data_IF_702841172716
#
_entry.id   IF_702841172716
#
_cell.length_a   1.000
_cell.length_b   1.000
_cell.length_c   1.000
_cell.angle_alpha   90.00
_cell.angle_beta   90.00
_cell.angle_gamma   90.00
#
_symmetry.space_group_name_H-M   'P 1'
#
loop_
_entity.id
_entity.type
_entity.pdbx_description
1 polymer ?
#
# COMPACT_ATOMS: atom_id res chain seq x y z
N UNK A 1 -79.68 -35.01 23.23
CA UNK A 1 -78.78 -33.87 23.24
C UNK A 1 -77.08 -34.60 22.78
N UNK A 2 -76.85 -35.92 22.53
CA UNK A 2 -75.89 -36.26 22.36
C UNK A 2 -75.70 -36.47 20.52
N UNK A 3 -76.48 -36.30 20.38
CA UNK A 3 -76.93 -36.76 18.59
C UNK A 3 -76.52 -35.53 17.53
N UNK A 4 -76.29 -34.30 17.90
CA UNK A 4 -76.27 -33.13 17.06
C UNK A 4 -74.96 -32.72 16.13
N UNK A 5 -73.64 -33.76 16.86
CA UNK A 5 -72.26 -33.31 16.66
C UNK A 5 -71.94 -34.67 15.60
N UNK A 6 -72.37 -35.32 15.55
CA UNK A 6 -71.85 -36.84 14.50
C UNK A 6 -71.55 -36.59 13.64
N UNK A 7 -70.55 -36.82 12.68
CA UNK A 7 -70.14 -36.68 11.48
C UNK A 7 -70.99 -37.54 10.55
N UNK A 8 -71.44 -36.94 9.11
CA UNK A 8 -72.04 -37.65 7.97
C UNK A 8 -71.06 -39.13 8.08
N UNK A 9 -71.87 -40.07 8.11
CA UNK A 9 -71.36 -41.42 7.61
C UNK A 9 -70.77 -41.85 8.83
N UNK A 10 -70.77 -42.13 10.02
CA UNK A 10 -70.73 -42.61 11.08
C UNK A 10 -71.76 -43.29 12.02
N UNK A 11 -71.91 -44.17 12.00
CA UNK A 11 -72.89 -45.14 13.02
C UNK A 11 -72.46 -45.38 14.11
N UNK A 12 -73.58 -45.00 15.06
CA UNK A 12 -73.89 -45.71 16.44
C UNK A 12 -74.91 -46.69 16.67
N UNK A 13 -74.12 -47.78 17.07
CA UNK A 13 -75.03 -48.99 17.48
C UNK A 13 -75.54 -49.33 18.60
N UNK A 14 -76.50 -49.61 19.09
CA UNK A 14 -76.50 -50.22 20.65
C UNK A 14 -77.44 -51.21 20.39
N UNK A 15 -77.09 -52.30 21.32
CA UNK A 15 -77.89 -53.47 21.12
C UNK A 15 -77.50 -54.15 22.58
N UNK A 16 -78.48 -54.89 22.87
CA UNK A 16 -78.70 -56.11 24.03
C UNK A 16 -77.56 -57.29 24.02
N UNK A 17 -77.41 -57.76 25.00
CA UNK A 17 -76.55 -59.22 24.81
C UNK A 17 -77.31 -60.49 24.26
N UNK A 18 -78.67 -60.31 23.61
CA UNK A 18 -78.95 -61.33 22.67
C UNK A 18 -79.28 -60.18 21.53
N UNK A 19 -78.29 -59.74 21.20
CA UNK A 19 -77.95 -58.98 20.01
C UNK A 19 -79.33 -57.82 19.06
N UNK A 20 -80.37 -57.95 19.94
CA UNK A 20 -81.44 -56.94 19.87
C UNK A 20 -81.02 -55.85 19.15
N UNK A 21 -81.14 -54.84 18.52
CA UNK A 21 -80.85 -53.53 18.19
C UNK A 21 -81.52 -52.83 19.30
N UNK A 22 -81.07 -51.51 19.90
CA UNK A 22 -81.91 -51.08 20.76
C UNK A 22 -82.13 -49.65 20.10
N UNK A 23 -80.91 -49.25 19.44
CA UNK A 23 -81.00 -47.54 19.12
C UNK A 23 -80.07 -47.90 17.87
N UNK A 24 -79.97 -47.26 16.59
CA UNK A 24 -79.75 -46.81 15.07
C UNK A 24 -79.36 -45.66 15.12
N UNK A 25 -78.40 -44.79 14.94
CA UNK A 25 -78.13 -43.60 14.74
C UNK A 25 -77.31 -43.73 13.52
N UNK A 26 -78.01 -42.86 12.13
CA UNK A 26 -77.67 -42.49 10.63
C UNK A 26 -77.56 -44.39 10.06
N UNK A 27 -77.97 -45.45 10.58
CA UNK A 27 -77.68 -46.47 9.75
C UNK A 27 -79.44 -47.02 9.53
N UNK A 28 -79.76 -46.71 8.45
CA UNK A 28 -81.38 -47.84 8.03
C UNK A 28 -80.58 -48.96 8.24
N UNK A 29 -81.12 -49.93 9.46
CA UNK A 29 -80.83 -51.21 9.68
C UNK A 29 -82.51 -51.68 9.09
N UNK A 30 -83.27 -52.25 8.20
CA UNK A 30 -84.25 -52.55 8.04
C UNK A 30 -84.17 -54.54 7.76
N UNK A 31 -82.89 -54.95 7.17
CA UNK A 31 -82.37 -56.30 7.47
C UNK A 31 -81.80 -56.69 7.84
N UNK A 32 -82.28 -57.78 9.06
CA UNK A 32 -81.95 -58.77 10.06
C UNK A 32 -80.71 -59.25 9.59
N UNK A 33 -80.04 -60.08 8.25
CA UNK A 33 -78.87 -60.17 7.68
C UNK A 33 -78.04 -58.89 7.86
N UNK A 34 -78.30 -57.62 7.42
CA UNK A 34 -77.22 -56.41 8.24
C UNK A 34 -76.65 -56.55 9.25
N UNK A 35 -77.60 -56.97 10.01
CA UNK A 35 -76.96 -57.12 11.46
C UNK A 35 -76.17 -58.33 11.92
N UNK A 36 -76.76 -59.24 11.63
CA UNK A 36 -75.80 -60.23 11.73
C UNK A 36 -74.80 -60.18 11.15
N UNK A 37 -74.44 -59.80 9.90
CA UNK A 37 -72.63 -59.89 9.14
C UNK A 37 -72.26 -58.91 10.09
N UNK A 38 -72.78 -57.65 10.45
CA UNK A 38 -72.12 -56.74 11.68
C UNK A 38 -71.73 -57.56 13.70
N UNK A 39 -72.42 -58.15 14.09
CA UNK A 39 -72.29 -59.15 14.51
C UNK A 39 -71.18 -59.92 14.56
N UNK A 40 -71.25 -60.98 13.48
CA UNK A 40 -69.82 -61.59 13.23
C UNK A 40 -68.53 -60.89 13.12
N UNK A 41 -68.70 -59.60 12.51
CA UNK A 41 -67.50 -58.95 12.55
C UNK A 41 -67.07 -58.60 13.52
N UNK A 42 -67.72 -57.72 14.97
CA UNK A 42 -67.77 -57.79 16.05
C UNK A 42 -67.88 -58.32 17.15
N UNK A 43 -68.55 -59.44 17.26
CA UNK A 43 -68.12 -60.25 17.94
C UNK A 43 -66.40 -61.11 18.50
N UNK A 44 -65.81 -60.69 17.67
CA UNK A 44 -64.35 -61.27 18.19
C UNK A 44 -63.60 -60.08 18.81
N UNK A 45 -64.24 -58.98 19.23
CA UNK A 45 -63.48 -57.90 19.80
C UNK A 45 -64.33 -57.06 20.84
N UNK A 46 -64.22 -57.82 22.14
CA UNK A 46 -65.04 -56.99 23.44
C UNK A 46 -63.89 -56.75 24.07
N UNK A 47 -62.80 -55.26 23.20
CA UNK A 47 -62.12 -54.93 24.10
C UNK A 47 -62.32 -53.53 23.87
N UNK A 48 -61.54 -52.48 24.59
CA UNK A 48 -61.83 -51.11 24.90
C UNK A 48 -61.08 -50.92 23.69
N UNK A 49 -60.21 -51.21 22.61
CA UNK A 49 -59.41 -51.06 21.48
C UNK A 49 -60.21 -50.23 20.76
N UNK A 50 -59.36 -49.64 19.68
CA UNK A 50 -60.26 -49.42 18.12
C UNK A 50 -59.75 -50.62 17.34
N UNK A 51 -60.53 -51.41 16.86
CA UNK A 51 -60.35 -52.12 15.51
C UNK A 51 -60.67 -51.97 14.45
N UNK A 52 -59.93 -52.27 13.42
CA UNK A 52 -60.20 -52.06 11.72
C UNK A 52 -61.27 -53.23 11.63
N UNK A 53 -62.25 -53.14 11.08
CA UNK A 53 -63.33 -53.56 10.54
C UNK A 53 -63.93 -53.49 9.31
N UNK A 54 -63.97 -54.51 8.13
CA UNK A 54 -64.20 -54.33 6.88
C UNK A 54 -65.94 -54.60 7.05
N UNK A 55 -66.92 -53.70 6.51
CA UNK A 55 -68.32 -53.66 6.53
C UNK A 55 -68.64 -53.22 5.14
N UNK A 56 -69.20 -53.99 4.73
CA UNK A 56 -70.08 -53.76 3.16
C UNK A 56 -69.25 -52.96 2.04
N UNK A 57 -67.87 -53.49 1.91
CA UNK A 57 -66.71 -53.61 1.31
C UNK A 57 -65.98 -51.80 1.57
N UNK A 58 -66.51 -51.25 2.66
CA UNK A 58 -66.02 -50.16 3.29
C UNK A 58 -65.15 -50.36 4.39
N UNK A 59 -64.24 -49.91 4.92
CA UNK A 59 -63.65 -50.22 6.02
C UNK A 59 -63.64 -48.55 7.29
N UNK A 60 -64.21 -49.30 8.20
CA UNK A 60 -64.29 -49.09 9.25
C UNK A 60 -63.45 -49.21 11.04
N UNK A 61 -63.23 -48.03 11.16
CA UNK A 61 -62.78 -48.12 12.52
C UNK A 61 -63.79 -48.20 13.33
N UNK A 62 -63.65 -49.12 13.75
CA UNK A 62 -64.52 -49.69 15.39
C UNK A 62 -64.53 -49.70 16.94
N UNK A 63 -64.90 -48.80 17.48
CA UNK A 63 -64.81 -48.85 19.00
C UNK A 63 -66.15 -49.37 19.95
N UNK A 64 -66.02 -50.25 20.52
CA UNK A 64 -67.20 -50.79 21.12
C UNK A 64 -67.01 -50.88 23.14
N UNK A 65 -67.91 -50.93 23.57
CA UNK A 65 -67.91 -50.52 24.93
C UNK A 65 -69.18 -51.40 25.36
N UNK A 66 -69.37 -52.42 26.27
CA UNK A 66 -70.06 -53.15 26.58
C UNK A 66 -70.43 -52.27 28.37
N UNK A 67 -71.59 -51.80 28.55
CA UNK A 67 -72.32 -51.69 29.81
C UNK A 67 -72.50 -52.44 30.28
N UNK A 68 -71.95 -53.59 31.13
CA UNK A 68 -71.97 -54.54 32.30
C UNK A 68 -73.37 -54.20 32.81
N UNK A 69 -74.05 -52.83 33.22
CA UNK A 69 -74.45 -52.96 34.41
C UNK A 69 -76.16 -52.92 33.84
N UNK A 70 -76.40 -52.59 32.19
CA UNK A 70 -77.28 -52.06 32.14
C UNK A 70 -77.75 -53.38 30.74
N UNK A 71 -76.78 -54.51 30.70
CA UNK A 71 -76.76 -55.27 29.72
C UNK A 71 -76.81 -54.63 27.96
N UNK A 72 -76.36 -53.30 27.46
CA UNK A 72 -76.06 -52.56 26.42
C UNK A 72 -74.51 -52.92 26.21
N UNK A 73 -74.43 -53.09 25.27
CA UNK A 73 -73.56 -52.46 24.15
C UNK A 73 -73.44 -51.53 23.25
N UNK A 74 -72.02 -50.23 23.02
CA UNK A 74 -72.78 -49.34 22.49
C UNK A 74 -71.21 -49.62 21.25
N UNK A 75 -71.66 -49.64 19.80
CA UNK A 75 -70.20 -49.66 19.00
C UNK A 75 -70.56 -48.51 18.42
N UNK A 76 -68.90 -47.48 18.05
CA UNK A 76 -69.08 -46.62 16.95
C UNK A 76 -68.34 -47.07 16.34
N UNK A 77 -68.82 -46.61 14.78
CA UNK A 77 -68.16 -46.69 13.47
C UNK A 77 -68.06 -45.69 12.74
N UNK A 78 -66.66 -45.39 12.38
CA UNK A 78 -65.76 -44.50 11.54
C UNK A 78 -65.37 -44.51 10.60
N UNK A 79 -66.06 -44.16 9.21
CA UNK A 79 -65.34 -43.93 8.33
C UNK A 79 -64.26 -43.94 7.78
N UNK A 80 -63.14 -45.30 8.13
CA UNK A 80 -61.89 -45.00 7.15
C UNK A 80 -61.19 -43.86 6.59
N UNK A 81 -61.81 -43.83 5.27
CA UNK A 81 -61.55 -42.85 4.54
C UNK A 81 -61.83 -41.42 4.65
N UNK A 82 -62.81 -40.99 5.49
CA UNK A 82 -63.00 -39.51 5.82
C UNK A 82 -62.13 -39.27 7.53
N UNK A 83 -61.80 -40.06 7.83
CA UNK A 83 -60.40 -39.65 8.61
C UNK A 83 -59.13 -39.43 8.57
N UNK A 84 -59.12 -40.65 7.33
CA UNK A 84 -57.49 -40.70 6.27
C UNK A 84 -57.16 -39.05 5.53
N UNK A 85 -59.15 -38.54 5.12
CA UNK A 85 -59.30 -37.18 4.17
C UNK A 85 -58.67 -36.21 5.12
N UNK A 86 -59.29 -36.25 6.51
CA UNK A 86 -59.12 -35.02 7.46
C UNK A 86 -57.81 -34.87 7.81
N UNK A 87 -57.23 -35.96 8.47
CA UNK A 87 -55.27 -36.42 8.85
C UNK A 87 -54.72 -35.46 7.23
N UNK A 88 -54.89 -36.31 6.10
CA UNK A 88 -54.26 -35.66 4.74
C UNK A 88 -54.53 -33.96 4.71
N UNK A 89 -55.65 -33.50 4.85
CA UNK A 89 -56.22 -31.94 4.58
C UNK A 89 -55.31 -31.50 5.44
N UNK A 90 -55.30 -31.62 6.98
CA UNK A 90 -54.41 -30.91 7.90
C UNK A 90 -53.13 -31.11 7.71
N UNK A 91 -52.23 -32.59 7.16
CA UNK A 91 -50.78 -32.23 6.61
C UNK A 91 -50.66 -31.93 5.54
N UNK A 92 -51.70 -31.76 4.41
CA UNK A 92 -51.06 -30.81 3.13
C UNK A 92 -50.99 -29.15 3.98
N UNK A 93 -51.88 -28.69 4.74
CA UNK A 93 -52.15 -27.61 4.90
C UNK A 93 -50.85 -27.38 5.99
N UNK A 94 -49.85 -27.91 6.81
CA UNK A 94 -48.90 -27.71 7.22
C UNK A 94 -47.51 -27.79 6.40
N UNK A 95 -48.05 -28.31 5.15
CA UNK A 95 -46.56 -28.50 4.48
C UNK A 95 -46.61 -27.28 3.91
N UNK A 96 -47.86 -26.71 3.35
CA UNK A 96 -48.16 -25.69 2.95
C UNK A 96 -47.56 -24.44 3.52
N UNK A 97 -47.91 -24.24 5.01
CA UNK A 97 -47.44 -23.46 5.91
C UNK A 97 -45.93 -23.18 5.72
N UNK A 98 -45.32 -24.52 6.10
CA UNK A 98 -43.96 -25.16 6.23
C UNK A 98 -43.21 -24.41 4.70
N UNK A 99 -43.23 -24.69 3.53
CA UNK A 99 -42.79 -24.10 2.18
C UNK A 99 -43.36 -22.98 2.56
N UNK A 100 -44.11 -21.93 3.24
CA UNK A 100 -44.34 -20.34 3.22
C UNK A 100 -43.20 -19.76 4.25
N UNK A 101 -42.73 -20.34 5.55
CA UNK A 101 -42.07 -19.95 5.80
C UNK A 101 -40.59 -20.19 5.34
N UNK A 102 -40.44 -21.67 5.36
CA UNK A 102 -38.84 -21.37 4.19
C UNK A 102 -38.70 -20.15 3.53
N UNK A 103 -39.75 -20.52 2.43
CA UNK A 103 -39.97 -19.22 1.52
C UNK A 103 -39.58 -17.70 2.10
N UNK A 104 -40.05 -17.12 3.05
CA UNK A 104 -39.81 -15.86 3.93
C UNK A 104 -38.60 -16.25 4.28
N UNK A 105 -37.87 -17.53 5.27
CA UNK A 105 -36.79 -17.32 5.48
C UNK A 105 -35.68 -17.07 4.24
N UNK A 106 -35.92 -18.06 3.48
CA UNK A 106 -34.19 -17.41 2.08
C UNK A 106 -34.99 -16.05 1.93
N UNK A 107 -35.85 -15.51 1.75
CA UNK A 107 -36.49 -13.73 1.33
C UNK A 107 -35.18 -13.24 1.92
N UNK A 108 -35.49 -13.53 3.21
CA UNK A 108 -34.59 -12.87 4.52
C UNK A 108 -33.44 -12.45 4.52
N UNK A 109 -32.87 -14.07 4.22
CA UNK A 109 -31.72 -14.38 4.44
C UNK A 109 -30.95 -13.70 3.05
N UNK A 110 -31.44 -13.86 2.11
CA UNK A 110 -30.98 -13.03 0.50
C UNK A 110 -30.81 -11.48 1.12
N UNK A 111 -32.10 -10.50 1.80
CA UNK A 111 -32.20 -9.57 1.83
C UNK A 111 -30.76 -9.58 2.87
N UNK A 112 -30.53 -9.49 4.03
CA UNK A 112 -29.62 -9.58 4.73
C UNK A 112 -27.69 -9.81 3.96
N UNK A 113 -27.81 -11.18 3.12
CA UNK A 113 -26.85 -11.09 2.43
C UNK A 113 -26.11 -10.00 1.66
N UNK A 114 -27.43 -9.39 0.65
CA UNK A 114 -27.27 -8.17 0.05
C UNK A 114 -26.94 -6.81 0.94
N UNK A 115 -27.91 -6.59 1.50
CA UNK A 115 -28.17 -5.36 2.39
C UNK A 115 -26.74 -4.87 3.24
N UNK A 116 -26.42 -6.14 3.86
CA UNK A 116 -25.77 -6.02 5.12
C UNK A 116 -24.13 -7.11 4.84
N UNK A 117 -23.96 -8.07 4.66
CA UNK A 117 -23.12 -8.60 4.27
C UNK A 117 -22.00 -8.51 3.33
N UNK A 118 -22.62 -8.10 2.09
CA UNK A 118 -21.99 -7.54 1.04
C UNK A 118 -21.13 -6.03 1.19
N UNK A 119 -21.88 -5.57 1.45
CA UNK A 119 -21.14 -4.13 2.17
C UNK A 119 -20.10 -3.98 2.83
N UNK A 120 -20.52 -4.74 4.13
CA UNK A 120 -19.64 -5.07 5.32
C UNK A 120 -18.04 -5.74 4.40
N UNK A 121 -18.20 -6.83 3.58
CA UNK A 121 -17.12 -7.54 2.85
C UNK A 121 -16.51 -6.35 1.82
N UNK A 122 -17.17 -5.77 1.46
CA UNK A 122 -16.61 -4.54 0.81
C UNK A 122 -15.39 -3.38 1.67
N UNK A 123 -16.17 -2.96 2.39
CA UNK A 123 -15.44 -1.96 3.62
C UNK A 123 -14.38 -2.99 4.16
N UNK A 124 -14.31 -4.29 4.70
CA UNK A 124 -13.95 -4.81 5.21
C UNK A 124 -12.06 -5.13 4.28
N UNK A 125 -12.61 -5.20 3.17
CA UNK A 125 -11.48 -5.42 2.20
C UNK A 125 -11.08 -4.43 1.66
N UNK A 126 -11.26 -3.13 1.66
CA UNK A 126 -10.76 -1.60 1.33
C UNK A 126 -9.85 -1.02 2.52
N UNK A 127 -10.52 -1.54 3.52
CA UNK A 127 -9.67 -1.30 4.98
C UNK A 127 -8.53 -1.94 4.92
N UNK A 128 -8.52 -3.72 4.54
CA UNK A 128 -7.22 -4.20 4.60
C UNK A 128 -6.21 -3.84 3.88
N UNK A 129 -6.67 -3.42 2.63
CA UNK A 129 -5.79 -2.92 1.65
C UNK A 129 -4.88 -1.66 2.19
N UNK A 130 -5.69 -0.27 2.88
CA UNK A 130 -5.31 1.08 3.35
C UNK A 130 -4.27 0.37 4.26
N UNK A 131 -4.51 -1.06 5.11
CA UNK A 131 -3.76 -0.97 6.40
C UNK A 131 -2.57 -1.81 5.70
N UNK A 132 -2.13 -2.12 4.72
CA UNK A 132 -0.72 -2.64 4.55
C UNK A 132 -0.09 -1.21 3.90
N UNK A 133 -0.56 -0.07 3.98
CA UNK A 133 0.66 0.88 3.46
C UNK A 133 -0.01 1.63 2.05
N UNK A 134 -0.61 1.67 1.50
CA UNK A 134 -1.35 1.61 0.51
C UNK A 134 -2.58 2.94 1.38
N UNK A 135 -1.88 4.02 1.28
CA UNK A 135 -2.54 5.17 2.26
C UNK A 135 -3.62 6.07 1.07
N UNK A 136 -3.37 6.13 -0.14
CA UNK A 136 -3.55 6.71 -1.56
C UNK A 136 -5.15 6.08 -2.02
N UNK A 137 -5.27 4.51 -1.65
CA UNK A 137 -6.84 4.32 -1.64
C UNK A 137 -7.67 4.47 -0.94
N UNK A 138 -8.75 5.00 -1.87
CA UNK A 138 -10.21 5.65 -0.56
C UNK A 138 -11.33 4.40 -0.99
N UNK A 139 -12.19 4.27 0.11
CA UNK A 139 -13.18 3.20 0.20
C UNK A 139 -13.69 3.82 -0.90
N UNK A 140 -14.03 2.54 -1.63
CA UNK A 140 -15.51 3.05 -3.24
C UNK A 140 -16.22 1.59 -2.75
N UNK A 141 -17.58 2.29 -3.71
CA UNK A 141 -18.51 0.74 -4.09
C UNK A 141 -19.20 0.28 -2.65
N UNK A 142 -20.20 1.60 -1.89
CA UNK A 142 -20.97 1.59 -1.09
C UNK A 142 -21.65 2.69 -1.22
N UNK A 143 -21.71 3.23 -2.08
CA UNK A 143 -22.43 4.20 -2.95
C UNK A 143 -24.25 4.21 -2.87
N UNK A 144 -24.62 2.56 -3.09
CA UNK A 144 -25.93 2.58 -3.24
C UNK A 144 -26.63 1.96 -1.70
N UNK A 145 -25.95 2.38 -0.47
CA UNK A 145 -26.69 1.90 0.86
C UNK A 145 -26.11 3.44 1.34
N UNK A 146 -27.37 4.12 1.93
CA UNK A 146 -26.96 5.17 2.50
C UNK A 146 -26.04 5.32 3.61
N UNK A 147 -26.90 4.13 4.64
CA UNK A 147 -25.44 3.84 6.22
C UNK A 147 -24.32 4.27 5.54
N UNK A 148 -24.01 2.83 4.62
CA UNK A 148 -22.64 2.04 4.36
C UNK A 148 -21.91 3.74 3.76
N UNK A 149 -22.80 4.66 2.49
CA UNK A 149 -22.19 5.50 2.11
C UNK A 149 -21.26 6.37 2.71
N UNK A 150 -22.14 7.21 4.10
CA UNK A 150 -21.99 8.20 4.97
C UNK A 150 -20.62 7.72 5.65
N UNK A 151 -20.37 6.27 6.10
CA UNK A 151 -19.28 5.96 6.46
C UNK A 151 -18.10 5.82 5.47
N UNK A 152 -18.35 5.28 4.47
CA UNK A 152 -17.13 5.67 3.56
C UNK A 152 -16.74 7.21 3.22
N UNK A 153 -17.36 8.15 3.58
CA UNK A 153 -17.25 9.68 3.53
C UNK A 153 -16.44 10.00 4.97
N UNK A 154 -16.52 9.19 5.40
CA UNK A 154 -16.94 9.67 7.03
C UNK A 154 -14.55 9.21 6.86
N UNK A 155 -14.48 7.97 6.65
CA UNK A 155 -13.39 7.01 6.32
C UNK A 155 -12.40 7.81 5.79
N UNK A 156 -12.94 7.88 4.39
CA UNK A 156 -12.22 9.13 3.73
C UNK A 156 -11.75 10.42 3.42
N UNK A 157 -12.27 11.15 4.45
CA UNK A 157 -12.24 12.19 4.62
C UNK A 157 -10.60 12.21 6.13
N UNK A 158 -11.06 10.98 6.84
CA UNK A 158 -9.86 10.67 7.86
C UNK A 158 -8.79 10.50 7.03
N UNK A 159 -9.02 9.61 5.96
CA UNK A 159 -7.45 9.45 5.51
C UNK A 159 -7.11 10.74 4.83
N UNK A 160 -7.78 11.59 4.15
CA UNK A 160 -7.22 12.58 3.70
C UNK A 160 -6.50 14.00 4.58
N UNK A 161 -7.10 13.72 6.17
CA UNK A 161 -6.79 14.67 7.30
C UNK A 161 -5.19 13.66 7.79
N UNK A 162 -4.78 12.46 7.67
CA UNK A 162 -4.18 11.69 8.22
C UNK A 162 -3.16 12.22 6.79
N UNK A 163 -3.27 12.07 5.43
CA UNK A 163 -2.15 12.60 4.66
C UNK A 163 -1.44 13.83 5.04
N UNK A 164 -2.69 14.90 4.96
CA UNK A 164 -2.58 16.50 5.53
C UNK A 164 -1.45 16.14 6.41
N UNK A 165 -1.75 15.28 7.36
CA UNK A 165 -0.91 15.63 8.94
C UNK A 165 0.29 14.67 8.45
N UNK A 166 0.51 14.00 8.18
CA UNK A 166 1.81 13.13 7.65
C UNK A 166 2.56 13.56 6.70
N UNK A 167 2.27 14.68 5.68
CA UNK A 167 3.03 15.59 4.56
C UNK A 167 3.27 16.88 5.20
N UNK A 168 2.36 17.63 6.47
CA UNK A 168 3.18 18.45 7.28
C UNK A 168 4.45 17.86 8.40
N UNK A 169 4.01 16.60 9.18
CA UNK A 169 5.17 16.39 9.87
C UNK A 169 6.34 16.12 8.95
N UNK A 170 6.56 15.60 7.80
CA UNK A 170 7.70 16.00 6.57
C UNK A 170 8.21 16.82 6.48
N UNK A 171 7.38 17.81 6.08
CA UNK A 171 7.53 19.21 5.77
C UNK A 171 8.94 19.83 7.20
N UNK A 172 8.10 19.81 8.73
CA UNK A 172 8.53 20.05 9.77
C UNK A 172 9.57 19.57 10.03
N UNK A 173 9.96 18.15 9.70
CA UNK A 173 10.90 17.43 10.19
C UNK A 173 12.28 18.21 9.01
N UNK A 174 12.01 17.88 8.07
CA UNK A 174 13.01 18.39 6.83
C UNK A 174 13.32 20.09 7.71
N UNK A 175 12.32 20.67 7.87
CA UNK A 175 12.53 22.03 8.03
C UNK A 175 13.41 22.36 9.51
N UNK A 176 13.31 21.30 10.24
CA UNK A 176 13.97 20.86 11.61
C UNK A 176 15.69 20.41 11.16
N UNK A 177 15.60 19.83 10.42
CA UNK A 177 16.56 19.23 9.98
C UNK A 177 17.76 20.41 9.46
N UNK A 178 16.98 20.99 8.30
CA UNK A 178 17.56 21.93 8.09
C UNK A 178 18.31 22.82 8.63
N UNK A 179 17.51 23.65 9.60
CA UNK A 179 17.98 24.57 10.97
C UNK A 179 18.86 24.28 11.75
N UNK A 180 18.85 22.53 11.99
CA UNK A 180 20.16 22.37 12.44
C UNK A 180 21.61 22.06 11.90
N UNK A 181 21.16 21.48 10.69
CA UNK A 181 22.78 21.81 9.86
C UNK A 181 22.97 23.13 9.82
N UNK A 182 22.48 24.26 9.49
CA UNK A 182 22.72 25.70 9.10
C UNK A 182 23.17 25.97 10.53
N UNK A 183 22.67 25.18 12.33
CA UNK A 183 23.04 26.02 13.38
C UNK A 183 24.30 25.05 13.38
N UNK A 184 24.57 24.10 13.01
CA UNK A 184 26.10 23.55 13.00
C UNK A 184 26.58 24.13 12.37
N UNK A 185 26.63 24.43 11.13
CA UNK A 185 27.74 25.07 10.48
C UNK A 185 28.05 26.39 10.60
N UNK A 186 26.69 27.70 11.17
CA UNK A 186 27.09 28.93 11.82
C UNK A 186 27.79 28.71 12.69
N UNK A 187 28.27 27.18 13.66
CA UNK A 187 29.70 27.47 14.82
C UNK A 187 30.95 27.69 14.29
N UNK A 188 31.39 27.40 12.94
CA UNK A 188 32.64 27.68 12.23
C UNK A 188 31.91 29.32 12.16
N UNK A 189 32.63 30.29 12.50
CA UNK A 189 32.29 31.58 12.34
C UNK A 189 33.67 31.47 11.16
N UNK A 190 32.90 32.00 10.03
CA UNK A 190 33.56 32.31 8.45
C UNK A 190 34.79 33.54 9.05
N UNK A 191 33.89 34.58 9.54
CA UNK A 191 35.03 35.45 9.82
C UNK A 191 36.64 35.42 10.64
N UNK A 192 36.27 34.70 11.41
CA UNK A 192 37.25 34.29 12.43
C UNK A 192 38.68 33.60 11.61
N UNK A 193 37.91 32.23 10.78
CA UNK A 193 38.79 31.81 9.98
C UNK A 193 39.72 32.72 9.20
N UNK A 194 38.80 33.75 8.68
CA UNK A 194 39.20 34.37 7.66
C UNK A 194 40.04 35.86 8.29
N UNK A 195 40.16 36.29 9.63
CA UNK A 195 41.20 36.96 10.34
C UNK A 195 42.08 36.35 10.64
N UNK A 196 42.16 35.20 11.50
CA UNK A 196 42.98 34.41 11.35
C UNK A 196 44.20 34.61 10.32
N UNK A 197 43.59 34.27 9.03
CA UNK A 197 44.87 33.54 7.96
C UNK A 197 45.27 34.98 7.25
N UNK A 198 44.63 36.34 7.36
CA UNK A 198 44.93 37.41 7.10
C UNK A 198 45.66 37.67 8.26
N UNK A 199 45.86 37.13 9.28
CA UNK A 199 47.02 37.69 10.57
C UNK A 199 47.67 37.38 10.21
N UNK A 200 47.62 36.10 9.84
CA UNK A 200 49.15 34.67 9.24
C UNK A 200 49.80 35.30 8.32
N UNK A 201 48.95 35.95 7.29
CA UNK A 201 49.84 36.67 6.03
C UNK A 201 50.83 37.55 6.29
N UNK A 202 50.24 38.55 7.16
CA UNK A 202 50.93 40.06 7.74
C UNK A 202 52.14 39.44 8.61
N UNK A 203 52.04 38.73 9.14
CA UNK A 203 53.19 38.09 10.08
C UNK A 203 53.92 37.59 9.50
N UNK A 204 53.86 36.68 8.21
CA UNK A 204 54.25 36.14 7.34
C UNK A 204 55.64 37.07 6.33
N UNK A 205 54.64 37.92 6.37
CA UNK A 205 54.98 39.17 5.37
C UNK A 205 56.34 40.65 5.90
N UNK A 206 55.97 40.59 7.73
CA UNK A 206 56.44 41.14 8.63
C UNK A 206 58.57 40.41 8.43
N UNK A 207 58.05 38.82 8.17
CA UNK A 207 59.57 38.03 8.85
C UNK A 207 59.85 37.86 7.66
N UNK A 208 59.73 39.07 6.46
CA UNK A 208 60.30 38.35 4.75
C UNK A 208 60.03 36.84 4.49
N UNK A 209 58.71 36.25 5.04
CA UNK A 209 58.70 35.18 4.43
C UNK A 209 57.35 35.27 3.60
N UNK A 210 57.65 35.20 2.48
CA UNK A 210 56.66 35.78 1.17
C UNK A 210 55.76 35.06 1.15
N UNK A 211 56.74 33.85 0.64
CA UNK A 211 55.88 32.17 0.35
C UNK A 211 54.67 31.77 1.18
N UNK A 212 55.26 32.21 2.74
CA UNK A 212 53.84 31.74 3.93
C UNK A 212 52.66 32.70 3.58
N UNK A 213 52.63 33.98 3.64
CA UNK A 213 52.28 34.72 3.37
C UNK A 213 51.42 34.84 2.01
N UNK A 214 51.79 34.57 0.87
CA UNK A 214 50.84 34.48 -0.20
C UNK A 214 49.94 32.54 -0.02
N UNK A 215 50.42 31.87 0.87
CA UNK A 215 49.81 30.38 1.15
C UNK A 215 48.66 31.00 2.19
N UNK A 216 48.53 31.39 3.25
CA UNK A 216 47.83 32.26 3.86
C UNK A 216 47.03 33.04 3.18
N UNK A 217 47.60 33.47 1.91
CA UNK A 217 45.78 34.27 1.20
C UNK A 217 45.25 33.28 0.81
N UNK A 218 46.14 32.86 -0.26
CA UNK A 218 45.18 31.72 -1.15
C UNK A 218 44.77 30.90 -0.47
N UNK A 219 44.83 30.48 1.02
CA UNK A 219 43.37 29.57 1.70
C UNK A 219 42.85 30.59 1.75
N UNK A 220 42.81 31.53 2.06
CA UNK A 220 42.08 32.80 2.99
C UNK A 220 40.97 33.09 1.85
N UNK A 221 41.24 33.20 0.95
CA UNK A 221 40.51 33.31 -0.64
C UNK A 221 39.57 31.83 -1.41
N UNK A 222 40.39 31.14 -1.01
CA UNK A 222 39.41 29.78 -1.38
C UNK A 222 38.06 29.82 -0.11
N UNK A 223 38.52 29.55 1.25
CA UNK A 223 37.69 29.80 2.08
C UNK A 223 36.33 30.54 1.79
N UNK A 224 37.20 31.99 1.67
CA UNK A 224 35.68 33.36 1.62
C UNK A 224 35.00 32.80 0.19
N UNK A 225 35.31 31.56 -0.40
CA UNK A 225 34.43 32.15 -1.45
C UNK A 225 33.47 30.68 -1.39
N UNK A 226 34.28 29.56 -0.61
CA UNK A 226 33.19 28.40 -0.40
C UNK A 226 32.31 28.87 0.35
N UNK A 227 32.66 29.89 1.19
CA UNK A 227 31.54 30.84 1.95
C UNK A 227 30.51 31.20 1.31
N UNK A 228 30.67 32.31 0.35
CA UNK A 228 30.28 33.46 -0.40
C UNK A 228 28.93 32.48 -1.36
N UNK A 229 29.41 31.72 -1.99
CA UNK A 229 29.35 31.16 -2.83
C UNK A 229 28.11 29.37 -2.36
N UNK A 230 27.90 29.30 -1.45
CA UNK A 230 27.56 28.63 -0.53
C UNK A 230 25.69 28.41 -0.55
N UNK A 231 25.36 29.08 -1.05
CA UNK A 231 23.96 29.40 -1.72
C UNK A 231 23.79 29.49 -3.20
N UNK A 232 24.81 30.04 -3.75
CA UNK A 232 24.45 30.51 -5.36
C UNK A 232 24.95 28.83 -6.38
N UNK A 233 24.03 28.96 -7.16
CA UNK A 233 23.92 27.62 -8.25
C UNK A 233 25.08 27.83 -8.72
N UNK A 234 25.70 29.20 -9.88
CA UNK A 234 26.52 29.67 -10.51
C UNK A 234 27.32 30.64 -10.13
N UNK A 235 28.81 30.33 -10.42
CA UNK A 235 29.90 31.46 -10.88
C UNK A 235 30.18 31.38 -11.94
N UNK A 236 30.58 33.00 -11.85
CA UNK A 236 31.50 33.19 -13.68
C UNK A 236 33.20 32.73 -13.51
N UNK A 237 32.79 32.10 -14.74
CA UNK A 237 34.54 31.65 -15.14
C UNK A 237 35.95 32.25 -14.93
N UNK A 238 35.99 33.41 -14.84
CA UNK A 238 36.50 34.21 -14.25
C UNK A 238 37.22 34.03 -12.53
N UNK A 239 35.82 33.92 -11.97
CA UNK A 239 35.65 34.03 -10.37
C UNK A 239 36.16 32.15 -9.90
N UNK A 240 35.71 31.32 -10.75
CA UNK A 240 36.07 29.94 -10.53
C UNK A 240 37.70 29.43 -11.28
N UNK A 241 37.68 30.11 -11.80
CA UNK A 241 39.10 30.05 -12.73
C UNK A 241 40.64 30.51 -11.36
N UNK A 242 40.14 31.70 -10.71
CA UNK A 242 40.93 32.51 -9.79
C UNK A 242 40.67 31.58 -8.47
N UNK A 243 39.71 30.42 -8.10
CA UNK A 243 39.89 29.62 -7.11
C UNK A 243 40.65 28.85 -7.32
N UNK A 244 40.11 27.82 -8.37
CA UNK A 244 41.45 26.83 -9.21
C UNK A 244 42.98 27.08 -9.25
N UNK A 245 43.18 28.27 -9.78
CA UNK A 245 44.71 28.88 -9.67
C UNK A 245 45.34 29.18 -8.28
N UNK A 246 44.82 29.48 -7.44
CA UNK A 246 44.69 29.18 -5.53
C UNK A 246 44.70 27.93 -5.39
N UNK A 247 43.99 26.89 -5.54
CA UNK A 247 44.02 25.54 -5.16
C UNK A 247 45.54 24.92 -5.97
N UNK A 248 45.38 25.09 -7.03
CA UNK A 248 46.87 24.62 -8.04
C UNK A 248 47.84 25.15 -7.26
N UNK A 249 47.98 26.61 -6.95
CA UNK A 249 49.19 27.19 -6.04
C UNK A 249 49.60 26.41 -4.80
N UNK A 250 48.45 25.72 -4.20
CA UNK A 250 48.84 25.62 -3.02
C UNK A 250 49.38 24.02 -3.54
N UNK A 251 48.99 23.62 -3.92
CA UNK A 251 49.61 22.09 -4.21
C UNK A 251 50.38 22.24 -5.05
N UNK A 252 50.81 22.48 -5.38
CA UNK A 252 52.45 23.07 -6.25
C UNK A 252 53.17 23.38 -5.16
N UNK A 253 52.70 24.25 -3.90
CA UNK A 253 53.54 24.28 -2.84
C UNK A 253 53.86 23.03 -1.94
N UNK A 254 52.82 21.97 -2.01
CA UNK A 254 52.92 20.78 -1.26
C UNK A 254 53.81 19.90 -1.55
N UNK A 255 54.19 19.80 -3.38
CA UNK A 255 54.74 19.01 -4.16
C UNK A 255 56.05 18.82 -4.90
N UNK A 256 56.54 20.39 -4.54
CA UNK A 256 57.69 20.94 -4.89
C UNK A 256 58.00 20.89 -6.80
N UNK A 257 56.67 21.56 -6.99
CA UNK A 257 56.56 22.04 -8.83
C UNK A 257 56.62 20.14 -9.55
N UNK A 258 56.44 19.03 -9.02
CA UNK A 258 56.42 18.13 -9.68
C UNK A 258 55.36 17.97 -10.59
N UNK A 259 54.40 19.02 -10.17
CA UNK A 259 53.40 18.72 -11.52
C UNK A 259 52.94 20.46 -12.63
N UNK A 260 52.91 20.31 -13.20
CA UNK A 260 52.61 21.29 -14.62
C UNK A 260 51.34 21.40 -15.21
N UNK A 261 51.06 22.12 -14.89
CA UNK A 261 49.22 23.06 -15.21
C UNK A 261 49.98 24.27 -16.48
N UNK A 262 48.66 23.50 -17.35
CA UNK A 262 48.43 24.26 -19.12
C UNK A 262 46.77 24.69 -18.69
N UNK A 263 46.26 26.02 -19.05
CA UNK A 263 45.16 26.60 -19.34
C UNK A 263 45.28 26.33 -20.41
N UNK A 264 44.17 26.06 -21.06
CA UNK A 264 43.76 26.27 -22.38
C UNK A 264 42.45 26.71 -22.43
N UNK A 265 41.99 28.06 -22.46
CA UNK A 265 40.72 28.77 -22.55
C UNK A 265 40.54 29.45 -23.66
N UNK A 266 39.53 29.90 -24.38
CA UNK A 266 39.03 30.58 -24.94
C UNK A 266 38.91 31.71 -24.55
N UNK A 267 39.40 33.18 -25.50
CA UNK A 267 38.81 34.62 -25.29
C UNK A 267 37.63 34.45 -24.84
N UNK A 268 37.20 35.78 -24.62
CA UNK A 268 36.14 35.98 -24.10
C UNK A 268 34.88 35.17 -22.95
N UNK A 269 35.44 34.60 -22.45
CA UNK A 269 34.69 33.16 -21.51
C UNK A 269 34.63 34.13 -19.75
N UNK A 270 35.09 35.33 -20.01
CA UNK A 270 34.67 35.85 -18.30
C UNK A 270 33.93 35.58 -17.51
N UNK A 271 33.12 36.41 -18.33
CA UNK A 271 31.75 36.34 -17.69
C UNK A 271 30.42 35.55 -17.58
N UNK A 272 31.17 34.45 -18.27
CA UNK A 272 29.99 33.47 -18.46
C UNK A 272 29.87 32.75 -17.18
N UNK A 273 28.41 32.35 -16.72
CA UNK A 273 28.45 31.97 -15.16
C UNK A 273 28.48 30.16 -15.66
N UNK A 274 28.85 29.43 -14.80
CA UNK A 274 28.86 27.96 -14.71
C UNK A 274 28.44 27.47 -13.72
N UNK A 275 28.03 26.18 -13.27
CA UNK A 275 27.90 25.47 -11.89
C UNK A 275 28.79 25.93 -11.07
N UNK A 276 28.15 26.06 -9.92
CA UNK A 276 29.59 26.38 -8.39
C UNK A 276 30.89 25.50 -8.47
N UNK A 277 31.82 25.61 -8.47
CA UNK A 277 33.10 24.78 -7.79
C UNK A 277 32.76 23.34 -8.79
N UNK A 278 32.55 23.86 -10.15
CA UNK A 278 32.51 22.17 -10.87
C UNK A 278 33.70 22.02 -11.79
N UNK A 279 34.80 23.23 -11.91
CA UNK A 279 35.88 22.87 -12.37
C UNK A 279 36.92 22.58 -11.44
N UNK A 280 36.62 23.41 -10.24
CA UNK A 280 37.79 23.14 -9.32
C UNK A 280 37.38 21.84 -8.25
N UNK A 281 36.16 21.42 -8.94
CA UNK A 281 35.96 19.51 -8.34
C UNK A 281 36.53 18.62 -9.01
N UNK A 282 36.74 18.72 -10.48
CA UNK A 282 37.26 18.17 -11.45
C UNK A 282 38.98 18.05 -11.64
N UNK A 283 39.45 19.30 -11.04
CA UNK A 283 41.16 19.50 -10.47
C UNK A 283 41.41 18.79 -9.75
N UNK A 284 40.52 18.99 -8.10
CA UNK A 284 40.94 18.36 -7.08
C UNK A 284 40.67 17.07 -7.33
N UNK A 285 39.98 16.36 -7.96
CA UNK A 285 39.95 14.84 -8.45
C UNK A 285 41.11 14.34 -9.24
N UNK A 286 41.77 15.35 -10.10
CA UNK A 286 42.87 15.05 -10.86
C UNK A 286 44.17 15.32 -10.39
N UNK A 287 44.51 15.86 -9.27
CA UNK A 287 45.85 15.91 -8.68
C UNK A 287 45.64 15.08 -7.20
N UNK A 288 43.92 14.79 -7.02
CA UNK A 288 44.30 13.88 -5.39
C UNK A 288 44.44 12.34 -5.58
N UNK A 289 43.86 11.60 -7.17
CA UNK A 289 43.45 10.39 -7.41
C UNK A 289 43.94 10.41 -8.32
N UNK A 290 44.54 11.18 -9.22
CA UNK A 290 45.53 10.75 -10.69
C UNK A 290 47.16 11.40 -10.60
N UNK A 291 47.23 12.45 -10.09
CA UNK A 291 48.72 13.18 -9.93
C UNK A 291 49.41 12.60 -8.67
N UNK A 292 48.65 12.98 -7.49
CA UNK A 292 49.60 12.56 -6.63
C UNK A 292 49.90 11.13 -6.05
N UNK A 293 49.33 10.08 -6.46
CA UNK A 293 49.73 8.92 -6.30
C UNK A 293 51.12 8.54 -7.17
N UNK A 294 51.47 9.61 -8.82
CA UNK A 294 52.15 9.20 -9.52
C UNK A 294 53.66 9.67 -8.55
N UNK A 295 54.96 8.87 -8.99
CA UNK A 295 56.21 8.75 -8.60
C UNK A 295 56.99 9.86 -9.92
N UNK A 296 56.55 9.98 -10.67
CA UNK A 296 57.43 10.98 -11.25
C UNK A 296 56.16 12.29 -11.43
N UNK A 297 56.91 13.50 -12.66
CA UNK A 297 55.80 14.21 -12.88
C UNK A 297 54.78 14.35 -13.44
N UNK A 298 54.04 15.09 -13.05
CA UNK A 298 52.71 14.87 -13.93
C UNK A 298 52.50 16.43 -14.72
N UNK A 299 51.47 16.27 -15.75
CA UNK A 299 50.78 17.05 -16.45
C UNK A 299 49.32 17.27 -15.88
N UNK A 300 49.07 18.32 -15.50
CA UNK A 300 47.09 18.86 -15.85
C UNK A 300 46.86 19.85 -16.75
N UNK A 301 45.97 19.51 -17.93
CA UNK A 301 45.78 20.83 -18.46
C UNK A 301 43.80 21.08 -18.27
N UNK A 302 43.70 22.52 -18.31
CA UNK A 302 42.39 22.54 -17.99
C UNK A 302 42.22 23.23 -19.07
N UNK A 303 40.80 22.59 -19.93
CA UNK A 303 40.27 23.09 -21.39
C UNK A 303 38.95 23.61 -20.92
N UNK A 304 38.95 24.69 -21.18
CA UNK A 304 37.23 25.44 -21.15
C UNK A 304 37.28 26.52 -22.88
N UNK A 305 36.26 25.96 -23.85
CA UNK A 305 36.48 26.17 -24.98
C UNK A 305 34.62 26.46 -25.20
N UNK A 306 34.53 26.74 -26.66
CA UNK A 306 32.85 27.25 -27.40
C UNK A 306 33.01 25.59 -27.90
N UNK A 307 31.92 25.04 -28.38
CA UNK A 307 31.92 24.40 -29.49
C UNK A 307 31.81 25.14 -30.95
N UNK A 308 31.88 24.33 -31.71
CA UNK A 308 32.08 25.04 -33.42
C UNK A 308 30.88 26.05 -33.33
N UNK A 309 30.18 25.90 -32.95
CA UNK A 309 28.28 26.02 -33.15
C UNK A 309 27.96 27.72 -32.39
N UNK A 310 28.72 27.28 -31.08
CA UNK A 310 28.84 28.46 -30.05
C UNK A 310 27.61 28.35 -29.26
N UNK A 311 27.20 27.09 -29.36
CA UNK A 311 26.11 26.67 -28.54
C UNK A 311 26.33 25.77 -27.08
N UNK A 312 27.22 25.49 -27.00
CA UNK A 312 28.04 24.69 -25.82
C UNK A 312 29.25 25.32 -25.17
N UNK A 313 29.44 25.14 -24.07
CA UNK A 313 30.39 25.47 -23.21
C UNK A 313 31.61 23.72 -23.11
N UNK A 314 32.20 23.94 -23.71
CA UNK A 314 32.85 22.07 -23.26
C UNK A 314 34.39 22.80 -22.24
N UNK A 315 34.45 21.94 -21.42
CA UNK A 315 34.81 21.42 -20.09
C UNK A 315 35.35 20.38 -19.84
N UNK A 316 36.86 20.48 -20.03
CA UNK A 316 37.80 19.21 -20.38
C UNK A 316 39.05 19.64 -19.08
N UNK A 317 38.95 18.63 -18.41
CA UNK A 317 40.10 18.46 -17.91
C UNK A 317 40.98 17.07 -17.70
N UNK A 318 42.50 17.39 -17.66
CA UNK A 318 43.05 16.15 -18.59
C UNK A 318 44.09 15.95 -17.38
N UNK A 319 44.26 14.85 -17.15
CA UNK A 319 45.94 14.58 -16.33
C UNK A 319 46.37 13.51 -17.33
N UNK A 320 47.55 13.19 -16.96
CA UNK A 320 48.65 12.17 -17.19
C UNK A 320 48.85 11.03 -15.81
N UNK A 321 47.99 11.45 -15.04
CA UNK A 321 47.91 10.54 -13.80
C UNK A 321 47.73 8.61 -13.77
N UNK A 322 47.79 8.42 -12.48
CA UNK A 322 47.82 7.18 -12.65
C UNK A 322 46.46 6.07 -13.38
N UNK A 323 45.24 7.31 -13.54
CA UNK A 323 44.65 6.55 -14.19
C UNK A 323 42.98 5.97 -13.34
N UNK A 324 42.22 4.88 -13.91
CA UNK A 324 40.90 4.59 -13.35
C UNK A 324 41.36 2.96 -13.37
N UNK A 325 41.13 2.02 -12.56
CA UNK A 325 41.33 0.94 -12.98
C UNK A 325 40.17 -0.05 -13.49
N UNK A 326 38.73 1.22 -13.13
CA UNK A 326 37.51 1.18 -13.25
C UNK A 326 36.58 1.98 -13.55
N UNK A 327 36.32 2.85 -14.80
CA UNK A 327 35.71 3.87 -14.90
C UNK A 327 33.90 3.54 -13.81
N UNK A 328 34.16 4.32 -12.79
CA UNK A 328 32.78 4.70 -11.92
C UNK A 328 31.74 4.87 -13.15
N UNK A 329 30.74 4.07 -12.68
CA UNK A 329 29.27 4.45 -13.71
C UNK A 329 28.49 4.92 -12.35
N UNK A 330 27.76 6.04 -12.85
CA UNK A 330 27.07 7.15 -12.18
C UNK A 330 25.58 6.24 -12.42
N UNK A 331 24.56 5.91 -11.29
CA UNK A 331 23.74 5.80 -11.58
C UNK A 331 23.11 7.00 -11.53
N UNK A 332 22.20 7.59 -12.55
CA UNK A 332 21.36 8.51 -12.16
C UNK A 332 19.72 8.77 -11.83
N UNK A 333 19.41 7.50 -11.43
CA UNK A 333 17.79 7.16 -11.62
C UNK A 333 17.90 6.37 -9.37
N UNK A 334 19.16 6.25 -9.54
CA UNK A 334 18.94 5.98 -7.63
C UNK A 334 18.77 7.09 -6.87
N UNK A 335 17.55 7.52 -6.58
CA UNK A 335 17.57 8.26 -5.49
C UNK A 335 17.94 7.38 -4.51
N UNK A 336 18.42 8.44 -3.64
CA UNK A 336 19.40 7.65 -2.21
C UNK A 336 18.31 6.54 -1.74
N UNK A 337 18.03 5.40 -1.82
CA UNK A 337 17.35 4.21 -0.69
C UNK A 337 19.21 4.49 0.23
N UNK A 338 18.53 5.02 1.78
CA UNK A 338 19.58 4.82 2.55
C UNK A 338 20.52 3.74 2.07
N UNK A 339 21.26 3.52 1.23
CA UNK A 339 22.58 2.08 2.25
C UNK A 339 22.96 2.76 3.67
N UNK A 340 22.55 2.10 4.36
CA UNK A 340 23.08 1.70 5.60
C UNK A 340 24.82 1.53 5.43
N UNK A 341 25.18 2.12 7.03
CA UNK A 341 26.65 1.58 7.06
C UNK A 341 27.76 1.00 6.28
N UNK A 342 28.27 1.35 5.50
CA UNK A 342 29.69 1.38 5.30
C UNK A 342 30.82 2.14 5.59
N UNK A 343 31.54 1.88 6.31
CA UNK A 343 32.59 2.38 7.32
C UNK A 343 32.55 3.54 6.97
N UNK A 344 33.22 5.10 7.63
CA UNK A 344 34.10 6.17 7.33
C UNK A 344 35.24 6.10 7.38
N UNK A 345 35.47 5.55 5.92
CA UNK A 345 36.76 5.89 5.34
C UNK A 345 36.71 5.65 3.84
N UNK A 346 37.45 6.69 3.60
CA UNK A 346 37.05 7.40 2.24
C UNK A 346 36.53 6.56 0.86
N UNK A 347 35.32 6.95 0.97
CA UNK A 347 34.70 6.52 -0.37
C UNK A 347 35.62 7.36 -1.80
N UNK A 348 36.10 6.68 -2.50
CA UNK A 348 36.57 7.52 -3.65
C UNK A 348 35.64 7.85 -4.34
N UNK A 349 35.88 9.21 -5.50
CA UNK A 349 34.44 9.68 -6.54
C UNK A 349 33.53 10.63 -5.79
N UNK A 350 33.20 10.54 -4.81
CA UNK A 350 31.77 11.17 -4.22
C UNK A 350 31.53 12.31 -4.79
N UNK A 351 32.82 13.12 -5.03
CA UNK A 351 33.11 14.69 -5.44
C UNK A 351 32.13 14.59 -6.58
N UNK A 352 32.88 13.30 -7.73
CA UNK A 352 32.08 13.53 -8.95
C UNK A 352 30.54 13.28 -9.09
N UNK A 353 30.79 12.35 -8.34
CA UNK A 353 29.27 11.31 -8.24
C UNK A 353 28.15 12.87 -7.90
N UNK A 354 28.80 13.43 -6.92
CA UNK A 354 27.70 14.90 -6.43
C UNK A 354 27.65 16.04 -7.73
N UNK A 355 28.64 15.92 -8.64
CA UNK A 355 28.78 17.06 -9.62
C UNK A 355 28.34 16.37 -10.79
N UNK A 356 28.25 15.20 -11.56
CA UNK A 356 27.14 14.54 -12.19
C UNK A 356 25.75 14.54 -12.06
N UNK A 357 25.46 14.20 -10.78
CA UNK A 357 23.96 14.35 -10.16
C UNK A 357 23.64 15.95 -10.48
N UNK A 358 24.27 16.83 -10.18
CA UNK A 358 23.93 18.29 -9.74
C UNK A 358 23.77 18.99 -11.47
N UNK A 359 24.68 18.38 -12.54
CA UNK A 359 25.03 18.74 -14.14
C UNK A 359 23.74 18.36 -14.44
N UNK A 360 22.94 16.91 -14.25
CA UNK A 360 22.25 16.19 -14.71
C UNK A 360 21.07 16.90 -14.50
N UNK A 361 20.68 17.47 -12.81
CA UNK A 361 19.62 17.83 -12.40
C UNK A 361 19.72 19.35 -13.19
N UNK A 362 20.32 20.35 -13.18
CA UNK A 362 20.25 21.30 -13.67
C UNK A 362 20.27 21.58 -15.60
N UNK A 363 20.75 20.33 -16.30
CA UNK A 363 20.69 20.47 -17.71
C UNK A 363 20.15 19.40 -18.45
N UNK A 364 20.18 17.93 -18.14
CA UNK A 364 19.40 17.00 -18.24
C UNK A 364 20.75 16.16 -18.70
N UNK A 365 20.63 15.03 -19.89
CA UNK A 365 21.19 13.87 -19.88
C UNK A 365 22.69 14.43 -20.89
N UNK A 366 22.39 15.65 -21.48
CA UNK A 366 23.22 16.21 -22.61
C UNK A 366 24.70 16.64 -21.77
N UNK A 367 24.66 17.13 -20.32
CA UNK A 367 25.52 17.69 -19.53
C UNK A 367 26.20 16.93 -18.33
N UNK A 368 25.79 15.35 -18.59
CA UNK A 368 26.87 14.62 -18.04
C UNK A 368 28.30 14.12 -17.76
N UNK A 369 28.64 14.34 -16.82
CA UNK A 369 30.32 13.14 -17.01
C UNK A 369 30.93 12.58 -17.48
N UNK A 370 31.46 12.75 -18.69
CA UNK A 370 32.38 11.84 -19.96
C UNK A 370 33.71 11.91 -19.08
N UNK A 371 33.75 10.74 -18.63
CA UNK A 371 34.70 9.84 -18.14
C UNK A 371 35.53 9.06 -19.48
N UNK A 372 37.23 9.56 -19.56
CA UNK A 372 37.87 8.55 -20.62
C UNK A 372 39.08 8.76 -19.87
N UNK A 373 39.50 6.65 -19.29
CA UNK A 373 41.48 6.72 -19.13
C UNK A 373 41.76 5.88 -19.61
N UNK A 374 43.04 5.82 -19.63
CA UNK A 374 43.56 4.75 -19.83
C UNK A 374 44.43 4.83 -18.77
N UNK A 375 45.03 3.76 -17.73
CA UNK A 375 45.89 3.88 -16.82
C UNK A 375 47.09 4.11 -17.12
N UNK A 376 47.44 5.04 -16.64
CA UNK A 376 49.19 5.59 -16.21
C UNK A 376 49.67 6.03 -17.60
N UNK A 377 48.53 6.41 -18.32
CA UNK A 377 48.98 7.44 -19.30
C UNK A 377 47.90 8.68 -19.42
N UNK A 378 46.64 8.66 -19.37
CA UNK A 378 46.30 10.07 -19.23
C UNK A 378 44.78 9.15 -19.33
N UNK A 379 44.27 10.87 -17.97
CA UNK A 379 42.42 10.49 -17.59
C UNK A 379 41.79 12.07 -18.27
N UNK A 380 40.64 12.00 -18.89
CA UNK A 380 39.70 12.76 -19.21
C UNK A 380 38.75 12.93 -18.76
N UNK A 381 38.35 14.07 -18.04
CA UNK A 381 37.02 14.41 -17.75
C UNK A 381 36.39 15.48 -18.37
N UNK A 382 35.59 15.02 -19.12
CA UNK A 382 34.50 16.54 -19.53
C UNK A 382 33.31 16.65 -19.46
N UNK A 383 32.57 17.76 -19.61
CA UNK A 383 31.12 17.52 -19.48
C UNK A 383 30.71 19.42 -20.71
N UNK A 384 29.91 19.28 -20.72
CA UNK A 384 29.15 20.35 -21.89
C UNK A 384 27.88 20.93 -21.26
N UNK A 385 28.09 22.25 -21.45
CA UNK A 385 26.51 22.85 -20.82
C UNK A 385 26.32 23.60 -21.76
N UNK A 386 24.95 24.23 -22.22
CA UNK A 386 24.22 24.97 -23.00
C UNK A 386 24.77 26.71 -22.58
N UNK A 387 25.48 27.30 -23.67
CA UNK A 387 25.54 29.21 -23.51
C UNK A 387 24.78 29.85 -23.37
#
# INVERSE_FOLDING_TARGET
MLTQNISKGWHILMYNNSFETISDYNYDVTSKDRIEALKKSLDYYNDKALHHVKFESKDYLTLSNNLKKIDISATIMAPQNQIKRQVNNVLNSYIIVMFIIIFIVLLISFAISRYITKPVGTMIHNINKISHGNYSEKVSGLEEYEEFYALQVAINDMLDQIHAYHDNVLEQNISLKTAEIKALQSQLNPHFIFNVLNTLAWKAEMSDNSELSQMAIAIGEIFKATTAYRNSQYISIAEELKFVKFYIYLQQMRFDDKISVTFDIDKDLDDINIPCFCVQTLVENAYVHGLEPKDTNGHLTISIKKDNENKFLLINIIDDGVGFEKIPKFDINVASKGTTSEAVGSRPHIGLKNLNRRLFLMYGEDAVLHIESIPEVRTAISFKIPL
#
